data_IF_030663603952
#
_entry.id   IF_030663603952
#
_cell.length_a   1.000
_cell.length_b   1.000
_cell.length_c   1.000
_cell.angle_alpha   90.00
_cell.angle_beta   90.00
_cell.angle_gamma   90.00
#
_symmetry.space_group_name_H-M   'P 1'
#
loop_
_entity.id
_entity.type
_entity.pdbx_description
1 polymer ?
#
# COMPACT_ATOMS: atom_id res chain seq x y z
N UNK A 1 -6.38 -13.70 14.44
CA UNK A 1 -6.04 -11.97 14.72
C UNK A 1 -5.04 -12.06 13.81
N UNK A 2 -4.41 -11.38 12.88
CA UNK A 2 -3.19 -11.44 12.13
C UNK A 2 -2.72 -10.40 12.42
N UNK A 3 -3.37 -9.04 12.65
CA UNK A 3 -2.78 -7.90 13.43
C UNK A 3 -3.80 -6.83 14.25
N UNK A 4 -2.77 -5.91 15.02
CA UNK A 4 -3.81 -4.57 15.33
C UNK A 4 -3.22 -3.72 15.38
N UNK A 5 -3.68 -3.23 14.52
CA UNK A 5 -2.53 -1.54 14.11
C UNK A 5 -3.29 -0.40 15.21
N UNK A 6 -2.41 0.23 15.02
CA UNK A 6 -3.41 1.85 15.88
C UNK A 6 -4.52 2.24 15.36
N UNK A 7 -4.90 1.72 14.12
CA UNK A 7 -6.33 2.51 13.90
C UNK A 7 -7.79 1.27 13.55
N UNK A 8 -7.09 0.25 13.49
CA UNK A 8 -7.95 -0.97 13.25
C UNK A 8 -7.59 -2.64 13.49
N UNK A 9 -8.09 -3.73 13.82
CA UNK A 9 -8.20 -4.66 14.27
C UNK A 9 -8.86 -5.32 12.77
N UNK A 10 -7.14 -6.49 12.69
CA UNK A 10 -7.69 -7.09 11.61
C UNK A 10 -7.37 -8.81 11.49
N UNK A 11 -8.31 -9.53 10.79
CA UNK A 11 -8.88 -10.89 11.25
C UNK A 11 -8.63 -11.58 10.06
N UNK A 12 -7.89 -12.72 9.49
CA UNK A 12 -8.03 -14.01 8.82
C UNK A 12 -9.29 -14.50 9.21
N UNK A 13 -9.99 -15.02 8.33
CA UNK A 13 -11.13 -15.71 8.13
C UNK A 13 -11.61 -16.82 6.76
N UNK A 14 -13.03 -16.91 7.07
CA UNK A 14 -13.45 -16.77 5.81
C UNK A 14 -14.87 -16.40 5.54
N UNK A 15 -15.32 -15.75 4.53
CA UNK A 15 -16.30 -15.34 4.14
C UNK A 15 -17.13 -15.74 2.63
N UNK A 16 -17.94 -16.75 2.91
CA UNK A 16 -19.28 -17.61 2.04
C UNK A 16 -18.73 -18.66 1.28
N UNK A 17 -17.80 -19.79 2.07
CA UNK A 17 -16.77 -20.02 1.30
C UNK A 17 -15.13 -19.69 1.12
N UNK A 18 -14.94 -18.50 0.97
CA UNK A 18 -13.64 -17.71 0.76
C UNK A 18 -12.71 -17.33 1.69
N UNK A 19 -11.18 -17.74 1.57
CA UNK A 19 -10.87 -17.17 2.07
C UNK A 19 -10.76 -15.52 2.45
N UNK A 20 -10.48 -14.67 3.21
CA UNK A 20 -11.20 -13.74 3.75
C UNK A 20 -10.41 -13.09 4.70
N UNK A 21 -10.42 -11.65 4.42
CA UNK A 21 -9.49 -10.61 5.64
C UNK A 21 -11.21 -9.50 5.93
N UNK A 22 -11.03 -9.27 7.34
CA UNK A 22 -12.08 -8.07 8.15
C UNK A 22 -10.69 -7.27 8.77
N UNK A 23 -11.48 -6.09 8.56
CA UNK A 23 -10.72 -4.87 8.68
C UNK A 23 -11.81 -4.34 9.62
N UNK A 24 -11.42 -4.45 10.72
CA UNK A 24 -12.45 -3.46 11.78
C UNK A 24 -12.07 -2.60 12.71
N UNK A 25 -12.49 -1.56 12.50
CA UNK A 25 -12.18 -0.06 12.95
C UNK A 25 -12.38 -0.20 14.53
N UNK A 26 -11.36 0.41 15.42
CA UNK A 26 -11.62 0.67 16.57
C UNK A 26 -11.83 2.10 17.01
N UNK A 27 -13.19 2.40 17.60
CA UNK A 27 -13.46 3.57 17.98
C UNK A 27 -12.14 4.34 19.08
N UNK A 28 -11.91 5.48 18.34
CA UNK A 28 -11.03 6.43 19.41
C UNK A 28 -11.39 7.31 20.17
N UNK A 29 -10.75 6.87 21.47
CA UNK A 29 -11.08 7.43 22.86
C UNK A 29 -11.09 8.76 23.43
N UNK A 30 -10.01 9.36 22.77
CA UNK A 30 -9.71 10.85 22.62
C UNK A 30 -10.66 11.92 21.75
N UNK A 31 -11.26 11.19 20.79
CA UNK A 31 -12.67 12.24 19.83
C UNK A 31 -13.92 11.81 20.33
N UNK A 32 -14.07 13.31 20.10
CA UNK A 32 -15.97 12.78 19.90
C UNK A 32 -16.67 12.13 19.33
N UNK A 33 -17.33 11.27 19.61
CA UNK A 33 -17.84 10.24 19.15
C UNK A 33 -18.65 10.63 17.62
N UNK A 34 -19.42 11.32 17.52
CA UNK A 34 -19.98 12.01 16.14
C UNK A 34 -18.51 12.25 14.76
N UNK A 35 -17.74 13.25 15.70
CA UNK A 35 -16.25 13.16 14.45
C UNK A 35 -15.64 12.11 13.90
N UNK A 36 -15.42 10.76 15.15
CA UNK A 36 -14.67 9.75 14.90
C UNK A 36 -15.66 8.89 13.92
N UNK A 37 -17.36 9.28 14.08
CA UNK A 37 -17.74 7.89 13.33
C UNK A 37 -17.64 8.35 11.71
N UNK A 38 -17.90 10.07 11.73
CA UNK A 38 -17.71 10.27 10.71
C UNK A 38 -16.07 10.17 9.56
N UNK A 39 -15.28 10.14 10.12
CA UNK A 39 -14.41 9.91 9.62
C UNK A 39 -14.22 9.10 9.46
N UNK A 40 -14.36 8.00 10.20
CA UNK A 40 -14.60 6.45 9.58
C UNK A 40 -15.37 6.34 8.72
N UNK A 41 -16.04 6.52 8.47
CA UNK A 41 -17.20 6.36 7.64
C UNK A 41 -16.65 6.54 6.45
N UNK A 42 -15.91 8.12 6.37
CA UNK A 42 -15.47 8.86 5.06
C UNK A 42 -14.82 7.98 4.74
N UNK A 43 -13.50 7.46 5.92
CA UNK A 43 -12.28 6.83 5.26
C UNK A 43 -12.44 5.27 4.88
N UNK A 44 -13.47 4.76 5.51
CA UNK A 44 -14.08 3.01 4.82
C UNK A 44 -14.53 3.05 3.29
N UNK A 45 -15.52 4.34 3.16
CA UNK A 45 -15.88 4.32 1.68
C UNK A 45 -14.83 4.95 0.80
N UNK A 46 -13.85 6.04 1.29
CA UNK A 46 -12.89 5.84 0.10
C UNK A 46 -12.09 4.47 -0.22
N UNK A 47 -11.36 4.09 1.04
CA UNK A 47 -10.84 2.91 0.64
C UNK A 47 -11.60 1.59 0.13
N UNK A 48 -12.88 1.44 0.34
CA UNK A 48 -13.72 0.49 -0.81
C UNK A 48 -14.18 0.95 -1.97
N UNK A 49 -13.84 2.25 -2.18
CA UNK A 49 -13.96 2.64 -3.75
C UNK A 49 -12.82 2.49 -4.54
N UNK A 50 -11.49 2.67 -3.78
CA UNK A 50 -10.13 2.55 -4.35
C UNK A 50 -9.89 0.89 -4.04
N UNK A 51 -10.45 0.35 -3.38
CA UNK A 51 -10.17 -1.36 -4.23
C UNK A 51 -11.00 -1.61 -5.39
N UNK A 52 -12.27 -1.06 -5.31
CA UNK A 52 -13.15 -1.36 -6.77
C UNK A 52 -12.36 -0.66 -7.83
N UNK A 53 -11.40 0.25 -8.08
CA UNK A 53 -11.22 0.92 -9.06
C UNK A 53 -9.47 0.58 -9.31
N UNK A 54 -8.96 -0.23 -8.59
CA UNK A 54 -7.49 -0.48 -8.52
C UNK A 54 -8.21 -2.17 -9.25
N UNK A 55 -9.11 -2.80 -8.91
CA UNK A 55 -9.43 -3.98 -9.22
C UNK A 55 -10.30 -3.72 -10.82
N UNK A 56 -10.81 -2.93 -11.17
CA UNK A 56 -11.37 -2.75 -12.46
C UNK A 56 -10.25 -2.77 -13.21
N UNK A 57 -9.09 -2.15 -12.60
CA UNK A 57 -8.04 -1.34 -13.19
C UNK A 57 -7.07 -3.38 -14.10
N UNK A 58 -7.34 -3.85 -13.25
CA UNK A 58 -6.38 -5.43 -13.33
C UNK A 58 -5.65 -5.49 -12.33
N UNK A 59 -5.40 -4.50 -11.01
CA UNK A 59 -4.16 -4.36 -10.38
C UNK A 59 -4.24 -5.46 -9.39
N UNK A 60 -3.10 -5.80 -8.66
CA UNK A 60 -3.20 -7.06 -7.86
C UNK A 60 -3.50 -6.58 -6.41
N UNK A 61 -4.72 -5.77 -6.15
CA UNK A 61 -4.99 -5.79 -4.85
C UNK A 61 -6.20 -6.74 -4.44
N UNK A 62 -6.05 -6.73 -2.97
CA UNK A 62 -7.48 -7.82 -2.47
C UNK A 62 -9.10 -6.85 -3.20
N UNK A 63 -9.58 -7.92 -3.18
CA UNK A 63 -10.89 -7.96 -4.11
C UNK A 63 -11.98 -7.30 -2.47
N UNK A 64 -12.72 -6.44 -2.79
CA UNK A 64 -13.92 -5.87 -2.03
C UNK A 64 -15.26 -7.32 -1.62
N UNK A 65 -14.94 -7.72 -1.02
CA UNK A 65 -16.05 -8.87 -0.39
C UNK A 65 -17.53 -8.53 -0.21
N UNK A 66 -17.54 -7.51 1.25
CA UNK A 66 -18.46 -6.53 1.90
C UNK A 66 -18.02 -5.36 2.46
N UNK A 67 -18.98 -4.32 3.22
CA UNK A 67 -18.46 -3.50 3.75
C UNK A 67 -19.40 -2.63 4.57
N UNK A 68 -19.30 -2.46 5.80
CA UNK A 68 -20.47 -1.90 6.18
C UNK A 68 -19.83 -0.55 7.23
N UNK A 69 -20.52 0.19 6.96
CA UNK A 69 -20.08 1.78 7.14
C UNK A 69 -20.32 2.10 8.33
N UNK A 70 -21.79 1.52 9.22
CA UNK A 70 -22.62 1.79 9.89
C UNK A 70 -21.28 1.63 11.21
N UNK A 71 -21.32 0.09 11.14
CA UNK A 71 -20.56 -1.16 11.74
C UNK A 71 -18.82 -0.96 11.94
N UNK A 72 -18.98 0.00 10.93
CA UNK A 72 -17.15 0.35 10.75
C UNK A 72 -16.07 -1.16 10.45
N UNK A 73 -16.94 -1.81 9.53
CA UNK A 73 -16.25 -3.09 9.10
C UNK A 73 -16.16 -2.87 7.52
N UNK A 74 -15.08 -3.39 7.19
CA UNK A 74 -14.31 -3.72 5.29
C UNK A 74 -14.53 -5.47 5.62
N UNK A 75 -15.02 -6.17 4.71
CA UNK A 75 -14.12 -8.11 4.02
C UNK A 75 -13.58 -7.51 2.95
N UNK A 76 -12.73 -8.29 2.65
CA UNK A 76 -11.49 -8.33 1.42
C UNK A 76 -11.59 -9.85 1.23
N UNK A 77 -10.99 -10.38 0.20
CA UNK A 77 -9.86 -11.16 -0.29
C UNK A 77 -8.88 -11.34 0.52
N UNK A 78 -8.80 -12.60 1.00
CA UNK A 78 -7.16 -12.79 1.36
C UNK A 78 -5.85 -12.92 0.09
N UNK A 79 -5.46 -11.78 -0.10
CA UNK A 79 -4.19 -12.65 -1.24
C UNK A 79 -3.27 -12.90 -0.52
N UNK A 80 -2.11 -14.32 -1.57
CA UNK A 80 -1.59 -14.98 -1.36
C UNK A 80 -0.25 -14.64 -0.88
N UNK A 81 0.63 -15.22 -0.24
CA UNK A 81 1.92 -15.06 -0.25
C UNK A 81 2.14 -14.24 1.37
N UNK A 82 3.07 -13.37 1.76
CA UNK A 82 3.45 -13.11 2.91
C UNK A 82 4.04 -11.85 2.55
N UNK A 83 4.37 -10.72 3.64
CA UNK A 83 5.21 -9.88 3.61
C UNK A 83 6.18 -9.82 2.65
N UNK A 84 6.65 -8.46 1.98
CA UNK A 84 7.96 -8.63 1.06
C UNK A 84 9.01 -8.19 2.04
N UNK A 85 8.60 -7.55 3.47
CA UNK A 85 10.10 -7.51 4.21
C UNK A 85 10.06 -8.13 4.81
N UNK A 86 9.08 -9.67 4.67
CA UNK A 86 10.24 -10.92 4.69
C UNK A 86 10.89 -12.05 4.12
N UNK A 87 10.90 -11.67 3.09
CA UNK A 87 11.50 -11.89 1.59
C UNK A 87 12.34 -11.36 1.15
N UNK A 88 12.49 -10.28 0.81
CA UNK A 88 13.67 -9.53 0.93
C UNK A 88 15.03 -9.62 2.07
N UNK A 89 14.73 -10.10 3.05
CA UNK A 89 15.54 -10.47 4.34
C UNK A 89 15.95 -12.30 4.11
N UNK A 90 15.82 -12.79 3.37
CA UNK A 90 15.79 -13.81 2.43
C UNK A 90 16.95 -13.88 1.51
N UNK A 91 17.01 -12.63 0.87
CA UNK A 91 18.02 -12.57 -0.37
C UNK A 91 17.89 -13.24 -2.02
N UNK A 92 16.50 -12.65 -2.23
CA UNK A 92 16.31 -13.16 -3.58
C UNK A 92 15.43 -11.38 -4.15
N UNK A 93 15.98 -10.19 -4.47
CA UNK A 93 15.69 -8.93 -4.23
C UNK A 93 15.96 -8.83 -5.15
N UNK A 94 16.57 -8.97 -6.43
CA UNK A 94 16.55 -7.75 -7.24
C UNK A 94 15.22 -8.07 -8.21
N UNK A 95 15.11 -9.04 -8.80
CA UNK A 95 13.67 -9.13 -9.87
C UNK A 95 12.38 -8.48 -9.10
N UNK A 96 12.16 -9.00 -7.99
CA UNK A 96 11.38 -8.36 -7.16
C UNK A 96 11.06 -6.97 -6.82
N UNK A 97 12.11 -5.94 -7.11
CA UNK A 97 12.27 -4.51 -6.60
C UNK A 97 11.80 -4.15 -7.72
N UNK A 98 12.42 -4.57 -9.36
CA UNK A 98 12.22 -4.18 -10.31
C UNK A 98 10.63 -4.20 -10.59
N UNK A 99 9.71 -4.93 -10.61
CA UNK A 99 8.65 -5.58 -10.75
C UNK A 99 8.16 -4.68 -10.04
N UNK A 100 8.00 -4.07 -8.43
CA UNK A 100 7.60 -3.56 -7.29
C UNK A 100 7.70 -2.46 -7.82
N UNK A 101 8.76 -1.87 -8.77
CA UNK A 101 8.70 -0.56 -9.56
C UNK A 101 7.59 -0.33 -10.47
N UNK A 102 7.19 -1.41 -11.21
CA UNK A 102 6.26 -1.83 -12.84
C UNK A 102 4.86 -1.61 -11.85
N UNK A 103 4.69 -2.04 -10.47
CA UNK A 103 3.59 -2.01 -10.59
C UNK A 103 3.21 -1.03 -9.09
N UNK A 104 4.13 -0.40 -8.72
CA UNK A 104 3.67 1.14 -8.24
C UNK A 104 3.08 2.35 -9.19
N UNK A 105 4.01 1.91 -10.22
CA UNK A 105 3.98 3.15 -11.67
C UNK A 105 2.61 2.75 -11.96
N UNK A 106 2.15 1.40 -12.67
CA UNK A 106 0.54 1.09 -13.00
C UNK A 106 -0.73 1.47 -11.94
N UNK A 107 -0.13 1.52 -10.55
CA UNK A 107 -1.20 2.08 -9.13
C UNK A 107 -1.27 3.46 -9.92
N UNK A 108 0.29 4.47 -9.41
CA UNK A 108 0.46 5.66 -10.06
C UNK A 108 -0.53 6.25 -11.26
N UNK A 109 -0.05 5.40 -12.66
CA UNK A 109 -1.06 5.63 -13.67
C UNK A 109 -2.32 5.55 -13.61
N UNK A 110 -3.42 4.85 -12.45
CA UNK A 110 -4.18 4.79 -12.32
C UNK A 110 -4.89 6.05 -11.71
N UNK A 111 -3.97 6.99 -11.20
CA UNK A 111 -4.16 8.04 -10.92
C UNK A 111 -4.25 7.72 -9.04
N UNK A 112 -4.03 7.03 -8.29
CA UNK A 112 -3.89 6.57 -7.08
C UNK A 112 -2.38 6.58 -6.66
N UNK A 113 -2.24 7.18 -5.29
CA UNK A 113 -1.25 7.07 -4.76
C UNK A 113 -1.41 6.31 -3.43
N UNK A 114 -0.45 5.65 -2.40
CA UNK A 114 -1.02 4.44 -1.38
C UNK A 114 -0.95 5.39 -0.12
N UNK A 115 -0.22 5.96 0.06
CA UNK A 115 -0.03 7.15 1.19
C UNK A 115 0.53 6.25 2.47
N UNK A 116 1.30 4.68 2.10
CA UNK A 116 1.72 5.01 3.12
C UNK A 116 2.57 3.23 2.92
N UNK A 117 3.32 2.92 1.56
CA UNK A 117 3.82 2.55 0.94
C UNK A 117 5.65 1.37 1.35
N UNK A 118 4.94 0.46 1.88
CA UNK A 118 5.84 -0.16 3.17
C UNK A 118 5.99 -1.22 2.60
N UNK A 119 7.31 -1.74 2.62
CA UNK A 119 7.39 -3.52 2.16
C UNK A 119 6.18 -4.50 3.18
N UNK A 120 5.97 -3.70 4.30
CA UNK A 120 4.92 -4.81 5.15
C UNK A 120 3.23 -4.79 4.47
N UNK A 121 3.05 -3.53 3.54
CA UNK A 121 1.79 -3.10 2.82
C UNK A 121 2.11 -4.00 1.49
N UNK A 122 3.03 -4.56 1.17
CA UNK A 122 3.53 -5.14 0.01
C UNK A 122 3.56 -6.65 0.05
N UNK A 123 2.82 -7.77 -0.63
CA UNK A 123 3.14 -9.04 -0.76
C UNK A 123 3.58 -9.58 -1.74
N UNK A 124 4.47 -10.76 -1.21
CA UNK A 124 5.30 -11.65 -2.36
C UNK A 124 4.84 -13.16 -2.12
N UNK A 125 4.41 -13.35 -3.10
CA UNK A 125 3.81 -14.72 -3.50
C UNK A 125 4.63 -15.21 -4.87
N UNK A 126 5.18 -17.00 -4.52
CA UNK A 126 5.87 -17.57 -6.02
C UNK A 126 5.35 -17.64 -7.02
N UNK A 127 4.26 -17.89 -6.92
CA UNK A 127 3.16 -18.01 -7.83
C UNK A 127 2.41 -16.78 -8.25
N UNK A 128 1.72 -15.92 -7.50
CA UNK A 128 0.84 -15.19 -7.91
C UNK A 128 1.27 -13.57 -7.94
N UNK A 129 2.57 -13.76 -7.64
CA UNK A 129 4.15 -12.21 -7.56
C UNK A 129 3.47 -11.41 -6.79
N UNK A 130 3.48 -10.20 -6.88
CA UNK A 130 3.42 -8.94 -6.22
C UNK A 130 2.18 -8.90 -5.72
N UNK A 131 1.67 -8.19 -4.23
CA UNK A 131 0.11 -7.62 -4.45
C UNK A 131 -0.01 -6.26 -3.48
N UNK A 132 -0.71 -5.54 -3.40
CA UNK A 132 -0.56 -4.05 -2.55
C UNK A 132 -1.60 -4.44 -1.83
N UNK A 133 -1.52 -4.26 -0.06
CA UNK A 133 -2.54 -3.51 0.69
C UNK A 133 -2.93 -2.91 0.97
N UNK A 134 -3.61 -2.91 2.08
CA UNK A 134 -3.99 -1.72 3.43
C UNK A 134 -4.50 0.00 2.59
N UNK A 135 -5.05 0.00 2.15
CA UNK A 135 -5.84 1.11 0.89
C UNK A 135 -5.91 2.40 2.73
N UNK A 136 -6.26 2.27 3.48
CA UNK A 136 -6.68 3.00 4.50
C UNK A 136 -6.13 4.29 4.40
N UNK A 137 -4.71 4.74 3.76
CA UNK A 137 -4.73 6.17 3.38
C UNK A 137 -4.40 6.37 1.90
N UNK A 138 -4.79 5.72 1.52
CA UNK A 138 -5.22 6.31 -0.36
C UNK A 138 -5.34 7.00 -0.54
N UNK A 139 -5.33 7.57 -2.20
CA UNK A 139 -5.99 9.10 -2.45
C UNK A 139 -5.96 9.11 -3.73
N UNK A 140 -7.66 9.15 -4.74
CA UNK A 140 -7.43 9.46 -5.86
C UNK A 140 -6.57 10.73 -6.38
N UNK A 141 -5.47 11.06 -6.64
CA UNK A 141 -4.93 12.56 -7.49
C UNK A 141 -4.72 12.44 -8.75
N UNK A 142 -4.29 13.00 -9.59
CA UNK A 142 -3.68 13.35 -10.69
C UNK A 142 -2.26 14.06 -10.22
N UNK A 143 -2.12 14.74 -9.12
CA UNK A 143 -0.82 15.45 -8.43
C UNK A 143 0.16 14.32 -8.50
N UNK A 144 1.57 15.00 -8.94
CA UNK A 144 2.65 14.40 -8.67
C UNK A 144 3.37 13.99 -7.41
N UNK A 145 3.07 15.31 -6.25
CA UNK A 145 3.49 15.16 -5.16
C UNK A 145 3.70 13.84 -4.53
N UNK A 146 2.53 13.58 -4.11
CA UNK A 146 1.95 12.57 -3.20
C UNK A 146 2.57 11.47 -3.81
N UNK A 147 2.47 10.83 -5.10
CA UNK A 147 3.06 9.94 -6.01
C UNK A 147 4.65 10.03 -5.78
N UNK A 148 5.11 11.43 -5.62
CA UNK A 148 6.93 11.17 -5.34
C UNK A 148 6.78 11.21 -3.96
N UNK A 149 6.10 11.15 -2.79
CA UNK A 149 5.99 10.92 -1.54
C UNK A 149 6.19 9.39 -1.43
N UNK A 150 5.27 8.60 -1.97
CA UNK A 150 5.08 7.11 -1.95
C UNK A 150 6.10 6.21 -2.78
N UNK A 151 6.76 6.94 -3.51
CA UNK A 151 8.31 6.46 -3.42
C UNK A 151 9.51 6.97 -2.07
N UNK A 152 9.50 8.07 -1.84
CA UNK A 152 10.30 8.60 -0.89
C UNK A 152 10.06 7.49 0.28
N UNK A 153 9.07 7.25 0.88
CA UNK A 153 8.42 6.16 1.85
C UNK A 153 8.70 4.90 1.79
N UNK A 154 8.44 4.72 0.51
CA UNK A 154 9.61 3.22 0.31
C UNK A 154 10.59 3.58 0.50
N UNK A 155 11.59 4.38 -0.34
CA UNK A 155 12.97 4.48 -0.09
C UNK A 155 13.57 4.67 1.29
N UNK A 156 12.70 5.30 2.53
CA UNK A 156 13.24 5.21 4.08
C UNK A 156 13.30 4.32 4.70
N UNK A 157 12.03 3.17 3.99
CA UNK A 157 11.98 2.01 4.26
C UNK A 157 12.58 1.37 4.31
N UNK A 158 12.97 0.90 2.38
CA UNK A 158 14.39 -0.06 2.45
C UNK A 158 15.41 0.90 3.35
N UNK A 159 15.84 1.76 3.44
CA UNK A 159 17.36 2.38 3.87
C UNK A 159 17.28 1.52 5.62
N UNK A 160 15.86 2.02 6.10
CA UNK A 160 15.49 1.34 7.30
C UNK A 160 15.73 0.00 7.80
N UNK A 161 14.87 -0.83 7.12
CA UNK A 161 14.59 -2.13 7.28
C UNK A 161 15.27 -3.09 6.43
N UNK A 162 15.79 -3.18 5.51
CA UNK A 162 17.00 -3.80 4.53
C UNK A 162 17.63 -2.90 4.54
N UNK A 163 19.03 -2.67 5.08
CA UNK A 163 20.18 -1.51 4.80
C UNK A 163 21.05 -2.68 4.28
N UNK A 164 21.14 -4.25 4.00
CA UNK A 164 21.52 -5.15 3.54
C UNK A 164 21.38 -5.19 1.82
N UNK A 165 20.38 -4.34 1.46
CA UNK A 165 20.06 -4.32 0.19
C UNK A 165 20.73 -2.79 -0.74
N UNK A 166 22.13 -3.32 -0.82
CA UNK A 166 22.57 -2.07 -1.53
C UNK A 166 21.65 -1.68 -3.26
N UNK A 167 21.31 -0.67 -3.48
CA UNK A 167 20.88 0.64 -4.59
C UNK A 167 18.98 -0.28 -4.33
N UNK A 168 18.62 -0.73 -3.88
CA UNK A 168 16.99 -1.56 -3.87
C UNK A 168 16.38 -0.06 -4.30
N UNK A 169 16.37 1.21 -3.79
CA UNK A 169 15.64 2.02 -4.25
C UNK A 169 15.60 2.13 -5.96
N UNK A 170 17.24 2.04 -6.36
CA UNK A 170 17.27 2.18 -8.05
C UNK A 170 16.91 1.67 -8.57
N UNK A 171 16.57 0.08 -8.22
CA UNK A 171 16.13 -1.20 -8.87
C UNK A 171 14.46 -0.73 -8.69
N UNK A 172 14.07 -0.39 -7.83
CA UNK A 172 12.76 -0.12 -7.91
C UNK A 172 12.43 1.20 -8.86
N UNK A 173 13.12 2.09 -8.81
CA UNK A 173 13.14 3.38 -9.53
C UNK A 173 13.48 2.58 -11.17
N UNK A 174 14.46 1.94 -11.41
CA UNK A 174 14.45 1.16 -12.83
C UNK A 174 13.15 0.69 -13.66
N UNK A 175 12.20 -0.35 -12.80
CA UNK A 175 11.25 -1.00 -13.02
C UNK A 175 10.12 0.20 -13.31
N UNK A 176 9.72 1.11 -12.21
CA UNK A 176 9.08 2.41 -12.11
C UNK A 176 9.42 3.31 -13.80
N UNK A 177 10.58 3.55 -14.25
CA UNK A 177 10.69 4.32 -15.50
C UNK A 177 10.49 3.15 -16.61
N UNK A 178 10.39 1.94 -16.27
CA UNK A 178 10.17 1.33 -17.54
C UNK A 178 8.78 1.01 -17.90
N UNK A 179 7.79 1.34 -17.15
CA UNK A 179 6.61 1.88 -17.43
C UNK A 179 6.36 3.35 -17.87
N UNK A 180 7.16 4.27 -17.63
CA UNK A 180 7.12 5.42 -18.02
C UNK A 180 6.72 6.27 -16.60
N UNK A 181 6.21 7.33 -16.58
CA UNK A 181 6.16 8.48 -14.75
C UNK A 181 7.58 9.07 -14.73
N UNK A 182 8.16 9.56 -15.50
CA UNK A 182 9.23 9.97 -15.33
C UNK A 182 9.43 11.71 -14.55
N UNK A 183 8.34 12.05 -14.71
CA UNK A 183 8.30 12.94 -14.09
C UNK A 183 8.00 12.99 -12.36
N UNK A 184 7.14 12.04 -11.96
CA UNK A 184 6.91 11.60 -10.55
C UNK A 184 8.47 11.14 -10.32
N UNK A 185 9.61 10.34 -10.82
CA UNK A 185 10.47 10.23 -10.77
C UNK A 185 11.43 11.37 -10.58
N UNK A 186 11.21 12.65 -11.23
CA UNK A 186 11.97 13.45 -11.12
C UNK A 186 11.14 14.23 -9.61
N UNK A 187 9.98 14.34 -9.43
CA UNK A 187 9.82 14.58 -8.32
C UNK A 187 10.32 14.51 -7.17
N UNK A 188 10.71 13.04 -7.07
CA UNK A 188 10.84 12.15 -5.76
C UNK A 188 12.50 12.34 -5.81
N UNK A 189 12.92 12.85 -7.01
CA UNK A 189 14.31 13.20 -6.78
C UNK A 189 14.28 14.23 -6.24
N UNK A 190 13.76 15.04 -6.29
CA UNK A 190 13.41 16.70 -5.78
C UNK A 190 13.06 17.05 -4.49
N UNK A 191 11.86 15.54 -4.04
CA UNK A 191 11.93 15.60 -2.84
C UNK A 191 12.91 15.03 -1.61
N UNK A 192 13.83 14.13 -2.32
CA UNK A 192 15.00 13.43 -1.76
C UNK A 192 16.27 14.35 -1.21
N UNK A 193 16.37 15.37 -2.37
CA UNK A 193 17.48 16.40 -2.46
C UNK A 193 17.27 17.52 -1.05
N UNK A 194 15.79 17.95 -1.03
CA UNK A 194 15.84 18.81 0.24
C UNK A 194 15.77 18.34 1.80
N UNK A 195 15.56 17.25 1.92
CA UNK A 195 15.80 15.82 3.29
C UNK A 195 17.32 15.57 3.69
N UNK A 196 17.73 15.60 2.50
CA UNK A 196 19.43 15.91 2.77
C UNK A 196 19.71 16.82 3.21
N UNK A 197 19.77 18.41 2.69
CA UNK A 197 19.74 19.79 3.47
C UNK A 197 19.77 19.72 5.04
N UNK A 198 18.72 19.02 5.80
CA UNK A 198 18.08 19.26 6.94
C UNK A 198 18.58 18.36 7.87
N UNK A 199 19.29 17.48 7.68
CA UNK A 199 19.89 16.49 8.50
C UNK A 199 21.43 16.56 8.97
#
# INVERSE_FOLDING_TARGET
MIHRGAEAVVHAGSWMGRDAVLKQREARTWRHPDLDARLTKSRMSAEARLLVRLQDAGLPVPELLAVDLAEGWIITSRMPGGPLFDTLRAGDEATMLTDLGRLIQRIHAAGICHGDLTTHNILWDAEAGLSIIDLGLSKITDDIEPMGLDLQVLAECLKASHPDIEGGIDRVIAGYLAEGGREVVDRFNAIRSRVRYHG
#
